data_IF_728459441910
#
_entry.id   IF_728459441910
#
_cell.length_a   1.000
_cell.length_b   1.000
_cell.length_c   1.000
_cell.angle_alpha   90.00
_cell.angle_beta   90.00
_cell.angle_gamma   90.00
#
_symmetry.space_group_name_H-M   'P 1'
#
loop_
_entity.id
_entity.type
_entity.pdbx_description
1 polymer ?
#
# COMPACT_ATOMS: atom_id res chain seq x y z
N UNK A 1 26.68 3.71 3.68
CA UNK A 1 27.15 3.47 2.33
C UNK A 1 26.23 3.48 1.63
N UNK A 2 24.87 3.63 1.30
CA UNK A 2 23.87 4.11 0.50
C UNK A 2 23.90 5.25 0.46
N UNK A 3 23.73 5.92 1.43
CA UNK A 3 24.08 7.89 1.09
C UNK A 3 25.44 8.32 0.79
N UNK A 4 25.73 7.61 0.96
CA UNK A 4 27.10 7.91 0.14
C UNK A 4 27.79 7.80 -1.65
N UNK A 5 26.86 6.57 -1.72
CA UNK A 5 26.49 6.04 -3.08
C UNK A 5 25.77 7.33 -3.72
N UNK A 6 24.30 7.49 -3.48
CA UNK A 6 23.45 8.59 -3.27
C UNK A 6 24.19 9.78 -3.69
N UNK A 7 25.21 10.29 -3.29
CA UNK A 7 25.89 11.73 -3.24
C UNK A 7 26.75 11.40 -4.70
N UNK A 8 27.60 10.30 -4.80
CA UNK A 8 28.04 10.05 -6.07
C UNK A 8 27.26 9.70 -7.44
N UNK A 9 25.92 9.61 -6.63
CA UNK A 9 25.08 9.35 -8.30
C UNK A 9 25.25 8.18 -9.01
N UNK A 10 25.67 7.02 -8.14
CA UNK A 10 26.19 5.69 -8.64
C UNK A 10 24.78 4.92 -8.20
N UNK A 11 23.68 5.28 -9.08
CA UNK A 11 22.47 4.88 -9.03
C UNK A 11 21.95 3.21 -9.29
N UNK A 12 23.01 2.87 -9.88
CA UNK A 12 22.97 1.29 -10.76
C UNK A 12 23.95 0.31 -9.16
N UNK A 13 24.67 0.96 -8.19
CA UNK A 13 25.08 0.36 -7.31
C UNK A 13 24.48 0.09 -6.22
N UNK A 14 23.43 1.39 -5.89
CA UNK A 14 22.45 1.42 -5.16
C UNK A 14 21.55 0.26 -5.43
N UNK A 15 20.95 0.23 -6.74
CA UNK A 15 20.12 -1.11 -7.34
C UNK A 15 20.54 -2.43 -6.88
N UNK A 16 21.66 -2.67 -7.20
CA UNK A 16 22.43 -4.05 -6.99
C UNK A 16 22.50 -4.36 -5.13
N UNK A 17 23.02 -2.94 -4.69
CA UNK A 17 22.85 -3.75 -3.03
C UNK A 17 21.45 -3.84 -2.63
N UNK A 18 20.40 -2.86 -2.64
CA UNK A 18 18.96 -2.78 -2.28
C UNK A 18 18.60 -4.02 -2.99
N UNK A 19 18.65 -4.65 -3.78
CA UNK A 19 18.28 -5.91 -4.76
C UNK A 19 19.38 -7.03 -3.58
N UNK A 20 20.51 -7.23 -3.26
CA UNK A 20 21.28 -8.60 -2.90
C UNK A 20 20.73 -8.16 -1.20
N UNK A 21 20.40 -6.91 -0.39
CA UNK A 21 19.81 -7.42 0.76
C UNK A 21 18.57 -7.64 0.95
N UNK A 22 17.42 -7.65 -0.15
CA UNK A 22 16.11 -8.02 -0.02
C UNK A 22 16.12 -9.65 -0.18
N UNK A 23 16.98 -10.11 -1.32
CA UNK A 23 17.45 -10.98 -1.45
C UNK A 23 17.78 -11.78 -0.18
N UNK A 24 18.59 -11.50 0.97
CA UNK A 24 18.98 -12.10 1.85
C UNK A 24 17.76 -11.95 3.26
N UNK A 25 17.31 -10.44 3.15
CA UNK A 25 15.96 -10.34 4.28
C UNK A 25 14.75 -10.04 3.12
N UNK A 26 14.08 -10.35 2.77
CA UNK A 26 13.01 -10.34 1.99
C UNK A 26 11.46 -9.65 2.64
N UNK A 27 11.90 -10.13 4.28
CA UNK A 27 10.58 -9.93 5.12
C UNK A 27 11.21 -8.09 5.51
N UNK A 28 12.05 -7.52 5.31
CA UNK A 28 12.50 -6.22 5.54
C UNK A 28 11.62 -5.02 4.85
N UNK A 29 10.36 -5.04 5.16
CA UNK A 29 9.41 -3.80 4.59
C UNK A 29 10.13 -2.29 4.47
N UNK A 30 10.76 -1.95 5.43
CA UNK A 30 11.77 -0.51 5.15
C UNK A 30 12.76 -0.95 4.17
N UNK A 31 13.58 -1.90 3.87
CA UNK A 31 14.07 -1.87 2.44
C UNK A 31 13.45 -1.97 1.63
N UNK A 32 12.20 -2.43 1.36
CA UNK A 32 11.65 -2.25 0.23
C UNK A 32 10.89 -0.92 0.09
N UNK A 33 10.44 -0.15 0.99
CA UNK A 33 10.12 1.23 0.99
C UNK A 33 11.37 2.24 0.55
N UNK A 34 12.60 2.00 0.72
CA UNK A 34 13.57 2.50 1.12
C UNK A 34 14.69 2.55 -0.62
N UNK A 35 14.13 1.29 -1.13
CA UNK A 35 13.91 0.96 -2.52
C UNK A 35 13.29 1.64 -3.62
N UNK A 36 12.26 1.28 -3.20
CA UNK A 36 10.80 2.34 -3.67
C UNK A 36 11.29 3.80 -4.15
N UNK A 37 11.63 4.16 -2.94
CA UNK A 37 11.44 5.74 -2.59
C UNK A 37 12.65 6.21 -3.87
N UNK A 38 14.35 5.64 -3.59
CA UNK A 38 15.31 5.59 -4.63
C UNK A 38 14.14 5.65 -6.37
N UNK A 39 13.91 4.81 -6.75
CA UNK A 39 13.33 5.15 -8.08
C UNK A 39 12.49 5.78 -8.34
N UNK A 40 11.72 6.66 -7.11
CA UNK A 40 10.89 7.81 -7.08
C UNK A 40 11.65 8.95 -7.43
N UNK A 41 12.60 8.90 -6.68
CA UNK A 41 13.88 10.37 -7.01
C UNK A 41 14.41 10.79 -7.96
N UNK A 42 14.56 9.38 -9.01
CA UNK A 42 14.66 8.88 -10.50
C UNK A 42 13.92 9.15 -11.25
N UNK A 43 12.21 9.18 -10.90
CA UNK A 43 11.47 9.64 -11.72
C UNK A 43 11.16 8.21 -12.20
N UNK A 44 11.82 7.05 -12.17
CA UNK A 44 11.21 5.73 -12.31
C UNK A 44 10.15 4.99 -11.81
N UNK A 45 9.13 6.05 -12.06
CA UNK A 45 7.49 5.80 -11.18
C UNK A 45 7.36 4.04 -11.51
N UNK A 46 7.65 3.52 -12.85
CA UNK A 46 7.14 2.28 -13.04
C UNK A 46 7.98 1.10 -12.45
N UNK A 47 9.14 1.25 -12.22
CA UNK A 47 9.91 0.74 -11.26
C UNK A 47 9.85 0.51 -9.90
N UNK A 48 8.79 2.08 -9.16
CA UNK A 48 9.31 2.00 -7.99
C UNK A 48 7.71 1.43 -7.55
N UNK A 49 6.70 1.13 -8.34
CA UNK A 49 5.35 0.40 -8.54
C UNK A 49 5.74 -0.89 -8.32
N UNK A 50 6.78 -1.87 -9.26
CA UNK A 50 7.09 -2.86 -9.18
C UNK A 50 7.79 -3.56 -8.44
N UNK A 51 8.75 -2.76 -7.99
CA UNK A 51 9.53 -2.68 -6.11
C UNK A 51 8.26 -3.32 -5.11
N UNK A 52 6.81 -2.06 -5.02
CA UNK A 52 5.99 -2.09 -4.34
C UNK A 52 4.96 -3.25 -4.22
N UNK A 53 5.12 -3.72 -5.96
CA UNK A 53 4.26 -4.78 -5.97
C UNK A 53 4.86 -6.33 -5.47
N UNK A 54 6.20 -6.48 -5.93
CA UNK A 54 7.15 -7.59 -5.33
C UNK A 54 7.23 -7.01 -3.71
N UNK A 55 6.92 -6.17 -3.24
CA UNK A 55 7.08 -6.46 -1.93
C UNK A 55 5.97 -6.60 -0.82
N UNK A 56 5.04 -6.27 -1.43
CA UNK A 56 2.98 -6.71 -0.93
C UNK A 56 2.83 -8.62 -1.45
N UNK A 57 4.07 -8.77 -2.52
CA UNK A 57 3.55 -10.24 -2.35
C UNK A 57 4.47 -10.93 -1.58
N UNK A 58 4.87 -10.74 -1.02
CA UNK A 58 6.50 -11.26 -0.13
C UNK A 58 5.34 -12.42 1.06
N UNK A 59 5.65 -13.60 1.22
CA UNK A 59 4.55 -14.35 2.20
C UNK A 59 4.99 -13.89 3.43
N UNK A 60 5.84 -13.63 3.86
CA UNK A 60 6.30 -13.47 5.56
C UNK A 60 7.12 -12.08 5.08
N UNK A 61 6.64 -11.09 5.63
CA UNK A 61 6.62 -9.41 5.97
C UNK A 61 6.86 -9.24 7.43
N UNK A 62 7.92 -8.45 8.26
CA UNK A 62 7.63 -7.83 9.63
C UNK A 62 6.61 -6.94 9.84
N UNK A 63 6.51 -6.00 9.04
CA UNK A 63 5.65 -5.04 9.41
C UNK A 63 5.00 -4.70 7.96
N UNK A 64 3.68 -5.35 7.55
CA UNK A 64 2.97 -5.35 6.50
C UNK A 64 2.34 -3.63 6.10
N UNK A 65 2.03 -4.04 7.63
CA UNK A 65 0.96 -2.20 7.05
C UNK A 65 2.00 -1.67 6.92
N UNK A 66 3.16 -1.33 7.34
CA UNK A 66 3.88 0.23 6.68
C UNK A 66 4.20 -0.42 5.64
N UNK A 67 4.82 -1.32 4.64
CA UNK A 67 4.98 -1.08 3.30
C UNK A 67 3.39 -1.21 2.79
N UNK A 68 2.40 -1.76 2.95
CA UNK A 68 1.11 -1.16 2.54
C UNK A 68 0.77 0.14 2.46
N UNK A 69 1.20 1.38 3.74
CA UNK A 69 0.67 2.47 3.75
C UNK A 69 1.83 3.16 2.86
N UNK A 70 2.97 3.13 2.98
CA UNK A 70 4.09 3.53 1.51
C UNK A 70 3.37 3.13 0.57
N UNK A 71 2.95 2.26 -0.03
CA UNK A 71 2.52 2.07 -1.37
C UNK A 71 1.26 2.75 -1.99
N UNK A 72 0.37 3.13 -0.90
CA UNK A 72 -1.21 3.27 -0.69
C UNK A 72 -0.59 5.10 -1.01
N UNK A 73 0.25 5.38 -0.05
CA UNK A 73 0.65 7.57 -0.28
C UNK A 73 1.51 7.73 -1.16
N UNK A 74 2.45 6.46 -2.07
CA UNK A 74 2.98 6.61 -3.35
C UNK A 74 2.06 6.47 -4.72
N UNK A 75 0.79 6.03 -4.60
CA UNK A 75 -0.37 6.22 -5.56
C UNK A 75 -1.62 6.76 -4.95
N UNK A 76 -1.79 8.17 -4.36
CA UNK A 76 -2.50 8.39 -3.74
C UNK A 76 -2.92 9.41 -5.09
N UNK A 77 -2.20 10.36 -5.43
CA UNK A 77 -2.30 10.73 -7.16
C UNK A 77 -3.37 10.25 -8.26
N UNK A 78 -2.81 9.04 -8.25
CA UNK A 78 -4.05 7.84 -9.23
C UNK A 78 -5.16 7.46 -8.64
N UNK A 79 -6.17 7.92 -8.22
CA UNK A 79 -7.50 7.76 -7.45
C UNK A 79 -7.80 5.99 -7.81
N UNK A 80 -7.85 5.60 -8.84
CA UNK A 80 -8.13 4.34 -9.23
C UNK A 80 -7.32 3.55 -8.60
N UNK A 81 -6.59 3.47 -9.05
CA UNK A 81 -5.28 2.19 -8.23
C UNK A 81 -4.76 2.42 -6.89
N UNK A 82 -4.91 3.78 -6.18
CA UNK A 82 -5.60 3.83 -4.69
C UNK A 82 -6.44 2.65 -4.34
N UNK A 83 -7.71 3.11 -5.00
CA UNK A 83 -8.91 2.24 -4.54
C UNK A 83 -8.56 0.73 -4.68
N UNK A 84 -7.56 0.04 -5.87
CA UNK A 84 -7.48 -1.13 -5.96
C UNK A 84 -6.92 -1.78 -5.30
N UNK A 85 -5.66 -0.89 -4.30
CA UNK A 85 -5.22 -1.14 -3.22
C UNK A 85 -5.37 -1.14 -1.73
N UNK A 86 -6.48 -0.51 -1.81
CA UNK A 86 -7.59 -0.39 -0.40
C UNK A 86 -8.41 -2.07 -0.58
N UNK A 87 -9.24 -2.31 -1.71
CA UNK A 87 -9.85 -3.50 -1.90
C UNK A 87 -8.67 -4.60 -1.11
N UNK A 88 -7.47 -5.01 -2.33
CA UNK A 88 -6.64 -5.75 -2.34
C UNK A 88 -6.30 -5.90 -0.67
N UNK A 89 -6.13 -4.82 0.37
CA UNK A 89 -5.48 -4.49 1.19
C UNK A 89 -6.86 -5.55 2.53
N UNK A 90 -8.03 -4.93 1.92
CA UNK A 90 -9.06 -5.02 2.71
C UNK A 90 -10.03 -6.79 2.77
N UNK A 91 -9.04 -7.45 1.63
CA UNK A 91 -9.72 -8.70 1.74
C UNK A 91 -8.44 -9.74 2.12
N UNK A 92 -7.68 -9.04 1.88
CA UNK A 92 -6.44 -9.67 2.93
C UNK A 92 -6.30 -9.52 4.62
N UNK A 93 -6.89 -8.70 4.81
CA UNK A 93 -6.54 -8.51 6.88
C UNK A 93 -8.18 -7.60 6.99
N UNK A 94 -9.19 -7.12 6.55
CA UNK A 94 -11.01 -7.24 6.88
C UNK A 94 -10.69 -6.48 7.91
N UNK A 95 -8.88 -5.56 8.62
CA UNK A 95 -9.25 -4.37 9.76
C UNK A 95 -10.01 -3.26 9.34
N UNK A 96 -10.48 -2.90 10.46
CA UNK A 96 -11.47 -1.85 10.33
C UNK A 96 -10.35 -0.46 10.27
N UNK A 97 -9.59 -0.24 10.53
CA UNK A 97 -8.74 0.88 10.38
C UNK A 97 -8.48 0.97 8.95
N UNK A 98 -8.12 -0.18 7.89
CA UNK A 98 -8.07 -0.06 6.76
C UNK A 98 -9.49 0.51 6.33
N UNK A 99 -10.52 0.32 6.34
CA UNK A 99 -12.20 0.81 6.03
C UNK A 99 -11.91 1.84 6.58
N UNK A 100 -11.43 2.68 7.52
CA UNK A 100 -11.96 3.95 7.61
C UNK A 100 -10.56 4.81 7.29
N UNK A 101 -9.56 4.21 6.96
CA UNK A 101 -9.10 5.02 5.80
C UNK A 101 -9.10 5.08 4.77
N UNK A 102 -9.78 4.21 4.06
CA UNK A 102 -10.94 3.81 2.73
C UNK A 102 -11.46 4.83 2.65
N UNK A 103 -12.09 5.17 3.62
CA UNK A 103 -13.56 6.28 3.51
C UNK A 103 -12.99 7.20 3.92
N UNK A 104 -11.68 7.50 4.36
CA UNK A 104 -11.15 9.20 4.40
C UNK A 104 -10.74 9.58 3.34
N UNK A 105 -9.90 8.20 2.47
CA UNK A 105 -9.29 8.39 1.13
C UNK A 105 -10.36 9.21 0.37
N UNK A 106 -11.63 8.53 0.11
CA UNK A 106 -12.95 8.62 -0.96
C UNK A 106 -13.59 10.16 -0.50
N UNK A 107 -13.14 10.52 0.65
CA UNK A 107 -14.02 11.98 0.88
C UNK A 107 -12.98 13.01 0.86
N UNK A 108 -11.54 12.84 0.38
CA UNK A 108 -10.56 13.59 -0.09
C UNK A 108 -10.00 13.55 -1.88
N UNK A 109 -10.60 12.01 -1.97
CA UNK A 109 -10.55 11.97 -3.60
C UNK A 109 -11.53 12.57 -4.28
N UNK A 110 -10.47 13.08 -5.34
CA UNK A 110 -10.95 14.27 -6.44
C UNK A 110 -11.75 15.82 -5.86
N UNK A 111 -10.78 16.57 -6.39
CA UNK A 111 -11.50 17.29 -5.84
C UNK A 111 -12.59 18.39 -6.52
N UNK A 112 -12.83 17.56 -7.75
CA UNK A 112 -14.33 18.43 -8.56
C UNK A 112 -15.44 18.00 -7.82
N UNK A 113 -16.21 17.70 -6.70
CA UNK A 113 -17.18 17.36 -6.20
C UNK A 113 -17.18 17.30 -4.62
N UNK A 114 -17.48 17.58 -3.73
CA UNK A 114 -17.65 17.26 -2.47
C UNK A 114 -18.51 15.83 -1.94
N UNK A 115 -19.77 15.91 -3.01
CA UNK A 115 -21.01 15.51 -3.13
C UNK A 115 -20.82 14.19 -3.25
N UNK A 116 -20.14 13.77 -4.50
CA UNK A 116 -19.53 12.03 -4.47
C UNK A 116 -18.35 11.74 -3.65
N UNK A 117 -17.70 12.15 -3.07
CA UNK A 117 -16.73 11.84 -2.35
C UNK A 117 -17.57 11.41 -0.91
N UNK A 118 -18.32 12.13 -0.80
CA UNK A 118 -19.44 11.57 0.36
C UNK A 118 -20.25 9.83 0.17
N UNK A 119 -20.91 10.68 -0.75
CA UNK A 119 -21.60 9.04 -1.45
C UNK A 119 -20.59 7.81 -1.34
N UNK A 120 -19.71 7.99 -2.04
CA UNK A 120 -18.57 7.15 -1.80
C UNK A 120 -17.93 6.68 -0.75
N UNK A 121 -17.59 7.40 0.52
CA UNK A 121 -17.59 7.39 1.52
C UNK A 121 -18.45 6.40 2.47
N UNK A 122 -19.55 6.74 2.03
CA UNK A 122 -20.33 6.14 2.31
C UNK A 122 -20.93 4.52 2.21
N UNK A 123 -20.92 4.50 0.65
CA UNK A 123 -20.84 3.13 0.11
C UNK A 123 -19.47 2.52 0.57
N UNK A 124 -18.46 2.81 1.16
CA UNK A 124 -17.57 2.21 1.65
C UNK A 124 -17.99 2.12 3.36
N UNK A 125 -18.73 2.43 4.03
CA UNK A 125 -18.92 2.21 5.15
C UNK A 125 -20.19 1.32 5.40
N UNK A 126 -21.54 1.46 4.29
CA UNK A 126 -22.13 0.26 4.16
C UNK A 126 -21.55 -1.23 3.62
N UNK A 127 -20.48 -0.97 3.16
CA UNK A 127 -19.21 -2.30 2.54
C UNK A 127 -19.18 -2.74 3.53
N UNK A 128 -18.61 -2.17 4.39
CA UNK A 128 -17.79 -2.38 5.70
C UNK A 128 -18.41 -3.64 6.55
N UNK A 129 -20.09 -2.68 7.16
CA UNK A 129 -20.83 -3.19 7.85
C UNK A 129 -21.25 -4.31 7.39
N UNK A 130 -21.75 -4.27 6.10
CA UNK A 130 -22.29 -5.99 5.37
C UNK A 130 -21.23 -6.99 5.83
N UNK A 131 -20.15 -6.77 5.24
CA UNK A 131 -19.21 -7.51 5.34
C UNK A 131 -18.25 -7.69 6.71
N UNK A 132 -18.25 -7.10 8.00
CA UNK A 132 -18.40 -7.74 9.49
C UNK A 132 -19.35 -8.39 9.55
N UNK A 133 -21.00 -7.65 9.41
CA UNK A 133 -22.41 -8.69 9.62
C UNK A 133 -21.84 -10.31 9.34
N UNK A 134 -21.88 -10.16 7.82
CA UNK A 134 -21.70 -11.71 7.02
C UNK A 134 -20.58 -12.57 7.95
N UNK A 135 -19.56 -12.14 8.80
CA UNK A 135 -18.32 -12.67 9.32
C UNK A 135 -19.12 -12.94 10.49
N UNK A 136 -19.75 -11.91 11.30
CA UNK A 136 -19.98 -12.46 12.35
C UNK A 136 -21.51 -13.79 12.14
N UNK A 137 -22.48 -13.65 11.41
CA UNK A 137 -22.85 -15.01 11.39
C UNK A 137 -22.32 -16.03 10.57
N UNK A 138 -21.32 -15.86 10.11
CA UNK A 138 -20.63 -17.42 10.27
C UNK A 138 -20.01 -17.74 11.27
N UNK A 139 -19.17 -17.08 11.80
CA UNK A 139 -19.03 -17.22 13.14
C UNK A 139 -20.00 -18.23 14.07
N UNK A 140 -21.47 -17.62 14.01
CA UNK A 140 -22.39 -18.28 14.72
C UNK A 140 -22.91 -19.48 14.35
N UNK A 141 -22.64 -19.86 12.80
CA UNK A 141 -23.89 -21.37 12.01
C UNK A 141 -22.23 -22.19 12.71
N UNK A 142 -20.99 -22.00 13.11
CA UNK A 142 -20.25 -22.83 12.78
C UNK A 142 -19.88 -23.32 14.62
N UNK A 143 -20.52 -22.60 15.75
CA UNK A 143 -20.37 -22.90 16.96
C UNK A 143 -21.33 -24.03 17.59
#
# INVERSE_FOLDING_TARGET
>A
YVELELQLREFDRCRILYSKYLEHNPANCYAWIKFAELERMLGDYDRCRAIFELGVEQPVLDMPELLWKAYIDFTEEEFENTRQLYKRLLEKTGHVKVWISYAQFELNADQGNHEDGVLRAHNVFETAYQSMKEKELKEEVQN
#
